data_IF_539648449768
#
_entry.id   IF_539648449768
#
_cell.length_a   1.000
_cell.length_b   1.000
_cell.length_c   1.000
_cell.angle_alpha   90.00
_cell.angle_beta   90.00
_cell.angle_gamma   90.00
#
_symmetry.space_group_name_H-M   'P 1'
#
loop_
_entity.id
_entity.type
_entity.pdbx_description
1 polymer ?
#
# COMPACT_ATOMS: atom_id res chain seq x y z
N UNK A 1 59.28 -15.09 5.45
CA UNK A 1 58.17 -15.74 6.43
C UNK A 1 57.14 -14.92 6.57
N UNK A 2 57.11 -13.54 6.65
CA UNK A 2 56.56 -12.57 6.88
C UNK A 2 55.26 -12.30 5.47
N UNK A 3 56.18 -12.88 3.80
CA UNK A 3 55.01 -12.31 2.51
C UNK A 3 53.95 -13.30 2.63
N UNK A 4 54.25 -14.40 2.71
CA UNK A 4 53.36 -15.47 2.64
C UNK A 4 51.93 -15.13 3.72
N UNK A 5 51.79 -14.93 4.72
CA UNK A 5 50.70 -14.43 5.72
C UNK A 5 49.95 -13.23 5.46
N UNK A 6 50.34 -12.14 4.50
CA UNK A 6 49.60 -11.08 3.49
C UNK A 6 48.79 -11.81 2.67
N UNK A 7 49.44 -12.91 2.25
CA UNK A 7 49.18 -13.11 0.35
C UNK A 7 47.58 -14.21 0.77
N UNK A 8 47.80 -14.76 2.22
CA UNK A 8 46.63 -15.91 2.66
C UNK A 8 45.39 -14.67 3.06
N UNK A 9 46.02 -14.02 4.05
CA UNK A 9 44.99 -12.82 4.31
C UNK A 9 44.33 -12.22 3.60
N UNK A 10 44.29 -11.52 2.38
CA UNK A 10 44.20 -11.03 1.10
C UNK A 10 43.42 -12.11 0.16
N UNK A 11 43.47 -13.33 0.17
CA UNK A 11 42.91 -14.24 -0.77
C UNK A 11 41.66 -14.46 0.31
N UNK A 12 41.78 -14.54 1.28
CA UNK A 12 40.40 -15.09 2.33
C UNK A 12 39.73 -13.74 2.46
N UNK A 13 39.97 -12.35 2.21
CA UNK A 13 38.94 -11.62 2.47
C UNK A 13 38.36 -11.72 0.47
N UNK A 14 39.05 -11.89 -0.24
CA UNK A 14 38.75 -12.49 -1.65
C UNK A 14 36.66 -13.20 -1.66
N UNK A 15 37.28 -13.93 -0.62
CA UNK A 15 36.20 -15.54 -1.00
C UNK A 15 34.95 -15.09 0.03
N UNK A 16 35.02 -13.66 0.81
CA UNK A 16 33.79 -13.76 1.52
C UNK A 16 32.75 -12.38 0.91
N UNK A 17 33.45 -12.40 -0.68
CA UNK A 17 32.76 -11.08 -1.16
C UNK A 17 31.59 -12.11 -2.35
N UNK A 18 31.79 -13.39 -2.56
CA UNK A 18 31.11 -13.94 -3.68
C UNK A 18 29.85 -14.71 -3.32
N UNK A 19 29.37 -14.37 -2.14
CA UNK A 19 28.03 -14.87 -1.75
C UNK A 19 26.27 -14.26 -1.73
N UNK A 20 26.68 -12.90 -1.92
CA UNK A 20 25.40 -12.39 -2.37
C UNK A 20 24.99 -12.54 -3.60
N UNK A 21 23.65 -13.48 -4.46
CA UNK A 21 23.46 -13.12 -5.33
C UNK A 21 22.67 -12.02 -5.45
N UNK A 22 22.34 -11.30 -6.62
CA UNK A 22 21.16 -10.58 -7.03
C UNK A 22 19.95 -11.08 -6.53
N UNK A 23 19.32 -11.98 -7.01
CA UNK A 23 18.00 -12.69 -6.34
C UNK A 23 18.06 -12.55 -4.74
N UNK A 24 18.59 -13.11 -3.88
CA UNK A 24 18.73 -12.60 -2.74
C UNK A 24 18.84 -11.37 -1.99
N UNK A 25 19.39 -10.33 -2.67
CA UNK A 25 19.17 -9.24 -2.73
C UNK A 25 17.90 -7.95 -2.68
N UNK A 26 17.37 -8.88 -3.79
CA UNK A 26 15.98 -8.51 -4.71
C UNK A 26 14.88 -9.28 -3.32
N UNK A 27 15.09 -10.23 -3.60
CA UNK A 27 14.35 -10.73 -2.18
C UNK A 27 14.02 -9.81 -1.13
N UNK A 28 15.21 -9.60 -0.20
CA UNK A 28 15.80 -8.85 0.61
C UNK A 28 14.91 -7.65 0.59
N UNK A 29 15.08 -6.72 -0.35
CA UNK A 29 14.25 -5.42 -0.82
C UNK A 29 12.91 -5.69 -0.85
N UNK A 30 12.10 -7.01 -1.50
CA UNK A 30 10.65 -7.32 -1.91
C UNK A 30 10.53 -7.25 -0.79
N UNK A 31 10.66 -8.32 0.56
CA UNK A 31 10.43 -8.21 2.04
C UNK A 31 10.45 -7.27 2.78
N UNK A 32 11.57 -6.17 2.72
CA UNK A 32 11.57 -4.86 3.26
C UNK A 32 10.64 -3.91 2.99
N UNK A 33 9.92 -4.27 1.58
CA UNK A 33 9.11 -3.18 0.83
C UNK A 33 8.11 -3.72 1.11
N UNK A 34 7.02 -5.15 1.23
CA UNK A 34 6.27 -5.60 1.75
C UNK A 34 6.01 -5.11 3.28
N UNK A 35 6.88 -5.35 4.10
CA UNK A 35 7.01 -4.66 5.74
C UNK A 35 6.65 -3.21 5.90
N UNK A 36 7.30 -2.34 5.25
CA UNK A 36 7.13 -0.95 4.79
C UNK A 36 5.73 -0.77 4.67
N UNK A 37 5.11 -1.37 3.16
CA UNK A 37 4.15 -1.34 2.90
C UNK A 37 2.58 -0.96 4.01
N UNK A 38 3.28 -2.61 4.82
CA UNK A 38 2.68 -3.09 6.21
C UNK A 38 2.55 -2.24 7.11
N UNK A 39 3.21 -1.43 7.06
CA UNK A 39 3.92 -0.26 8.50
C UNK A 39 3.23 0.83 8.02
N UNK A 40 3.29 1.24 6.67
CA UNK A 40 2.53 2.35 6.36
C UNK A 40 0.67 2.26 6.48
N UNK A 41 0.25 0.91 6.12
CA UNK A 41 -1.01 0.50 5.85
C UNK A 41 -1.36 0.22 7.55
N UNK A 42 -0.68 0.16 8.42
CA UNK A 42 -0.78 -0.62 9.63
C UNK A 42 -0.51 0.63 10.89
N UNK A 43 0.46 1.63 10.40
CA UNK A 43 0.70 2.56 11.01
C UNK A 43 -0.85 3.87 10.81
N UNK A 44 -1.41 3.54 10.03
CA UNK A 44 -2.86 4.12 10.49
C UNK A 44 -3.85 3.10 11.39
N UNK A 45 -2.98 3.12 12.68
CA UNK A 45 -3.32 2.23 13.43
C UNK A 45 -4.48 2.40 13.75
N UNK A 46 -5.52 3.42 13.69
CA UNK A 46 -6.68 3.23 14.13
C UNK A 46 -7.38 3.55 12.74
N UNK A 47 -7.65 2.61 11.66
CA UNK A 47 -9.10 2.37 10.79
C UNK A 47 -10.29 2.28 11.79
N UNK A 48 -11.21 3.12 11.46
CA UNK A 48 -12.21 3.52 12.07
C UNK A 48 -13.51 1.81 11.77
N UNK A 49 -13.05 1.38 10.15
CA UNK A 49 -13.55 0.40 9.89
C UNK A 49 -13.01 -0.85 10.87
N UNK A 50 -13.61 -1.83 9.56
CA UNK A 50 -12.88 -3.34 9.50
C UNK A 50 -13.13 -3.38 8.02
N UNK A 51 -11.42 -3.86 7.96
CA UNK A 51 -10.62 -3.67 6.93
C UNK A 51 -10.31 -5.40 6.62
N UNK A 52 -10.83 -6.37 5.61
CA UNK A 52 -10.09 -7.50 5.47
C UNK A 52 -9.13 -7.41 4.28
N UNK A 53 -8.20 -7.59 4.10
CA UNK A 53 -7.51 -8.17 2.73
C UNK A 53 -7.76 -9.22 1.96
N UNK A 54 -7.71 -9.39 1.04
CA UNK A 54 -7.73 -10.44 -0.05
C UNK A 54 -6.42 -11.36 -0.57
N UNK A 55 -5.98 -11.07 -1.35
CA UNK A 55 -4.38 -12.11 -1.60
C UNK A 55 -3.58 -10.97 -1.60
N UNK A 56 -3.56 -9.59 -1.51
CA UNK A 56 -2.63 -8.71 -1.23
C UNK A 56 -3.10 -8.05 -0.59
N UNK A 57 -2.10 -6.51 -0.73
CA UNK A 57 -2.78 -5.07 0.65
C UNK A 57 -3.60 -4.34 -0.79
N UNK A 58 -3.58 -4.85 -2.16
CA UNK A 58 -4.57 -3.73 -2.95
C UNK A 58 -5.74 -4.18 -3.01
N UNK A 59 -6.54 -5.56 -2.52
CA UNK A 59 -7.70 -6.06 -3.04
C UNK A 59 -8.41 -5.87 -1.90
N UNK A 60 -9.18 -6.25 -1.92
CA UNK A 60 -10.47 -6.90 -0.17
C UNK A 60 -11.56 -5.91 0.39
N UNK A 61 -11.68 -6.16 0.91
CA UNK A 61 -13.58 -5.07 1.55
C UNK A 61 -12.65 -4.13 2.82
N UNK A 62 -13.53 -3.10 2.39
CA UNK A 62 -13.50 -2.11 3.78
C UNK A 62 -14.81 -1.39 4.14
N UNK A 63 -15.30 -1.88 5.34
CA UNK A 63 -16.55 -0.69 6.02
C UNK A 63 -16.48 -0.51 7.25
N UNK A 64 -17.34 0.70 6.80
CA UNK A 64 -17.05 1.89 8.43
C UNK A 64 -18.37 2.31 7.96
N UNK A 65 -18.96 3.17 9.54
CA UNK A 65 -19.89 3.88 10.07
C UNK A 65 -18.68 5.02 10.74
N UNK A 66 -18.70 5.73 10.21
CA UNK A 66 -18.38 7.38 10.68
C UNK A 66 -19.24 7.98 11.54
N UNK A 67 -18.72 8.80 12.48
CA UNK A 67 -19.56 10.07 13.51
C UNK A 67 -18.75 10.67 13.91
N UNK A 68 -19.04 11.79 12.96
CA UNK A 68 -18.03 13.32 13.28
C UNK A 68 -16.59 13.13 13.05
N UNK A 69 -16.19 12.38 12.01
CA UNK A 69 -14.62 12.29 11.79
C UNK A 69 -14.01 13.23 11.02
N UNK A 70 -12.60 13.38 11.50
CA UNK A 70 -12.07 13.99 11.01
C UNK A 70 -10.53 13.74 10.72
N UNK A 71 -10.50 13.15 9.57
CA UNK A 71 -9.09 12.81 9.05
C UNK A 71 -8.68 11.97 7.60
N UNK A 72 -7.83 11.03 7.84
CA UNK A 72 -7.32 10.74 6.65
C UNK A 72 -7.15 9.06 6.64
N UNK A 73 -8.03 8.58 5.91
CA UNK A 73 -7.45 7.07 6.51
C UNK A 73 -6.80 6.66 5.03
N UNK A 74 -5.68 5.75 5.16
CA UNK A 74 -5.36 4.85 3.79
C UNK A 74 -5.89 3.45 4.03
N UNK A 75 -6.76 3.02 3.58
CA UNK A 75 -7.88 2.11 3.58
C UNK A 75 -6.66 0.56 2.61
N UNK A 76 -6.03 1.20 1.56
CA UNK A 76 -5.70 -0.10 0.44
C UNK A 76 -4.29 0.74 0.00
N UNK A 77 -3.73 -0.54 -0.60
CA UNK A 77 -2.52 0.07 -1.49
C UNK A 77 -1.31 -0.41 -0.64
N UNK A 78 -0.30 0.04 -1.40
CA UNK A 78 1.24 -0.20 -1.01
C UNK A 78 2.23 0.67 -1.88
N UNK A 79 3.57 0.41 -1.94
CA UNK A 79 4.87 0.75 -2.82
C UNK A 79 5.37 -0.54 -3.03
N UNK A 80 5.19 -0.78 -4.62
CA UNK A 80 5.94 -2.06 -4.88
C UNK A 80 6.98 -1.77 -5.93
N UNK A 81 8.12 -2.45 -5.97
CA UNK A 81 9.19 -2.30 -7.34
C UNK A 81 9.55 -2.66 -8.37
N UNK A 82 8.07 -3.93 -8.16
CA UNK A 82 8.10 -4.77 -9.66
C UNK A 82 7.03 -5.49 -8.98
N UNK A 83 6.16 -5.04 -10.22
CA UNK A 83 4.32 -5.53 -10.15
C UNK A 83 4.19 -5.79 -11.63
N UNK A 84 3.70 -6.07 -12.41
CA UNK A 84 2.97 -6.95 -13.40
C UNK A 84 1.62 -5.79 -13.80
N UNK A 85 1.37 -5.32 -14.59
CA UNK A 85 0.27 -4.47 -15.00
C UNK A 85 -0.96 -5.14 -14.21
N UNK A 86 -1.90 -4.92 -12.87
CA UNK A 86 -2.75 -5.94 -12.68
C UNK A 86 -4.34 -4.51 -12.66
N UNK A 87 -5.00 -4.57 -12.86
CA UNK A 87 -6.30 -4.33 -13.23
C UNK A 87 -6.57 -4.41 -12.21
N UNK A 88 -7.52 -3.62 -11.36
CA UNK A 88 -8.16 -3.46 -9.93
C UNK A 88 -9.30 -2.84 -10.56
N UNK A 89 -10.49 -3.91 -9.74
CA UNK A 89 -11.72 -3.26 -9.68
C UNK A 89 -12.52 -2.62 -8.69
N UNK A 90 -12.76 -1.55 -8.30
CA UNK A 90 -12.94 -1.00 -7.15
C UNK A 90 -14.68 -0.76 -7.31
N UNK A 91 -15.88 -1.26 -6.18
CA UNK A 91 -16.44 -1.57 -5.87
C UNK A 91 -16.98 -0.23 -4.81
N UNK A 92 -17.63 1.06 -4.68
CA UNK A 92 -17.51 1.93 -3.75
C UNK A 92 -18.96 2.34 -3.74
N UNK A 93 -19.44 2.28 -2.01
CA UNK A 93 -20.70 2.34 -1.73
C UNK A 93 -20.91 3.82 -0.46
N UNK A 94 -21.31 4.49 -0.66
CA UNK A 94 -21.29 5.67 0.23
C UNK A 94 -23.24 6.18 0.27
N UNK A 95 -23.12 5.87 2.18
CA UNK A 95 -24.65 6.45 2.45
C UNK A 95 -24.60 7.21 3.18
N UNK A 96 -25.90 7.85 3.52
CA UNK A 96 -26.41 8.50 4.96
C UNK A 96 -24.99 9.68 5.13
N UNK A 97 -24.55 10.30 3.73
CA UNK A 97 -23.19 11.30 4.26
C UNK A 97 -23.66 12.51 4.72
N UNK A 98 -23.17 13.30 5.44
CA UNK A 98 -22.82 15.02 6.20
C UNK A 98 -21.68 14.72 6.72
N UNK A 99 -21.46 16.14 6.19
CA UNK A 99 -20.01 17.07 6.39
C UNK A 99 -18.80 16.45 5.08
N UNK A 100 -18.34 16.57 4.91
CA UNK A 100 -16.89 16.64 3.60
C UNK A 100 -16.54 15.49 3.80
N UNK A 101 -16.75 14.58 2.51
CA UNK A 101 -15.80 13.41 1.62
C UNK A 101 -14.88 13.64 0.83
N UNK A 102 -14.03 12.83 0.05
CA UNK A 102 -13.22 12.74 -0.37
C UNK A 102 -12.53 11.27 -0.20
N UNK A 103 -13.04 10.44 -1.49
CA UNK A 103 -12.46 9.21 -1.43
C UNK A 103 -11.52 9.57 -3.08
N UNK A 104 -10.63 9.29 -3.06
CA UNK A 104 -9.11 9.14 -3.94
C UNK A 104 -8.18 7.95 -4.17
N UNK A 105 -7.97 7.66 -5.45
CA UNK A 105 -6.78 7.41 -5.57
C UNK A 105 -5.52 8.34 -5.96
N UNK A 106 -4.54 7.78 -5.09
CA UNK A 106 -3.52 8.16 -5.37
C UNK A 106 -2.60 7.11 -5.82
N UNK A 107 -2.19 7.73 -7.22
CA UNK A 107 -1.22 6.87 -8.09
C UNK A 107 -0.05 7.94 -7.97
N UNK A 108 0.96 7.36 -7.37
CA UNK A 108 2.29 7.54 -7.70
C UNK A 108 2.06 9.40 -7.19
N UNK A 109 2.19 10.47 -7.99
CA UNK A 109 1.96 12.06 -7.61
C UNK A 109 0.77 12.13 -8.00
N UNK A 110 0.02 11.19 -8.64
CA UNK A 110 -1.49 11.65 -9.41
C UNK A 110 -2.84 11.48 -8.27
N UNK A 111 -3.61 12.32 -7.90
CA UNK A 111 -4.49 11.58 -7.02
C UNK A 111 -6.09 11.80 -8.28
N UNK A 112 -6.90 10.96 -8.19
CA UNK A 112 -7.92 10.92 -8.90
C UNK A 112 -8.90 10.48 -7.97
N UNK A 113 -10.35 11.55 -7.75
CA UNK A 113 -10.90 11.91 -7.06
C UNK A 113 -12.06 10.67 -7.65
N UNK A 114 -12.49 9.73 -6.67
CA UNK A 114 -13.32 9.08 -6.79
C UNK A 114 -15.00 9.16 -6.25
N UNK A 115 -15.37 9.61 -5.27
CA UNK A 115 -16.37 9.98 -4.91
C UNK A 115 -16.38 11.00 -3.85
N UNK A 116 -17.39 12.12 -3.74
CA UNK A 116 -17.46 12.81 -2.53
C UNK A 116 -18.76 13.25 -1.92
N UNK A 117 -19.88 12.60 -2.58
CA UNK A 117 -21.11 12.53 -2.07
C UNK A 117 -21.63 11.06 -2.00
N UNK A 118 -22.89 10.82 -1.91
CA UNK A 118 -23.71 9.39 -1.45
C UNK A 118 -24.12 8.61 -3.14
N UNK A 119 -23.57 7.61 -3.16
CA UNK A 119 -23.72 6.79 -4.38
C UNK A 119 -23.22 5.37 -4.65
N UNK A 120 -23.02 4.74 -5.39
CA UNK A 120 -22.71 3.78 -5.52
C UNK A 120 -21.80 3.65 -7.07
N UNK A 121 -20.27 3.21 -7.08
CA UNK A 121 -19.74 3.67 -7.96
C UNK A 121 -18.81 2.32 -8.42
N UNK A 122 -18.43 2.62 -9.67
CA UNK A 122 -17.56 1.31 -10.36
C UNK A 122 -16.42 2.12 -11.22
N UNK A 123 -15.41 1.98 -10.84
CA UNK A 123 -13.90 2.02 -11.27
C UNK A 123 -13.01 0.99 -11.37
N UNK A 124 -12.46 1.15 -12.77
CA UNK A 124 -11.30 0.13 -12.90
C UNK A 124 -9.62 0.83 -13.59
N UNK A 125 -9.02 0.28 -12.99
CA UNK A 125 -8.00 1.28 -12.37
C UNK A 125 -6.22 -0.03 -12.55
N UNK A 126 -5.41 0.32 -13.52
CA UNK A 126 -4.22 -0.24 -14.35
C UNK A 126 -3.24 -0.18 -13.12
N UNK A 127 -2.98 -1.16 -11.92
CA UNK A 127 -2.15 -0.52 -10.78
C UNK A 127 -0.58 -0.82 -11.49
N UNK A 128 0.22 0.24 -11.80
CA UNK A 128 1.63 -0.13 -12.04
C UNK A 128 2.72 0.01 -10.72
N UNK A 129 3.91 -0.31 -10.68
CA UNK A 129 4.91 0.02 -10.04
C UNK A 129 4.78 1.53 -9.41
N UNK A 130 5.42 1.15 -8.19
CA UNK A 130 5.45 2.87 -7.58
C UNK A 130 4.07 2.69 -6.03
N UNK A 131 4.07 3.90 -5.64
CA UNK A 131 3.29 3.76 -4.75
C UNK A 131 1.90 4.24 -5.12
N UNK A 132 0.69 3.62 -4.62
CA UNK A 132 -0.30 3.66 -5.28
C UNK A 132 -1.28 3.17 -3.95
N UNK A 133 -2.40 4.20 -3.50
CA UNK A 133 -3.28 4.43 -2.22
C UNK A 133 -4.40 4.37 -2.93
N UNK A 134 -5.61 3.87 -1.68
CA UNK A 134 -7.04 3.84 -2.06
C UNK A 134 -6.95 5.15 -0.61
N UNK A 135 -7.88 6.26 -0.36
CA UNK A 135 -7.66 6.97 0.65
C UNK A 135 -8.54 7.89 0.48
N UNK A 136 -9.29 7.96 2.28
CA UNK A 136 -10.79 8.70 2.30
C UNK A 136 -10.31 9.81 3.20
N UNK A 137 -10.66 10.94 2.42
CA UNK A 137 -10.01 12.35 3.56
C UNK A 137 -11.27 12.66 3.76
N UNK A 138 -11.52 13.01 5.49
CA UNK A 138 -13.21 13.91 5.66
C UNK A 138 -12.87 14.67 6.51
N UNK A 139 -14.11 15.95 6.82
CA UNK A 139 -13.88 16.49 7.77
C UNK A 139 -15.35 16.95 8.22
N UNK A 140 -15.34 16.55 9.34
CA UNK A 140 -17.12 16.42 10.27
C UNK A 140 -17.94 15.38 9.88
N UNK A 141 -17.48 14.33 8.95
CA UNK A 141 -18.06 13.32 8.39
C UNK A 141 -18.78 12.01 9.01
N UNK A 142 -19.97 12.29 9.10
CA UNK A 142 -21.12 11.28 9.46
C UNK A 142 -21.96 10.53 8.26
N UNK A 143 -21.88 9.12 8.17
CA UNK A 143 -22.00 8.51 7.03
C UNK A 143 -21.43 6.87 7.20
N UNK A 144 -21.79 6.02 6.04
CA UNK A 144 -21.37 4.76 6.28
C UNK A 144 -20.67 4.16 4.82
N UNK A 145 -19.51 3.80 4.56
CA UNK A 145 -19.09 3.56 3.18
C UNK A 145 -18.46 2.04 2.94
N UNK A 146 -18.64 1.71 1.98
CA UNK A 146 -18.37 0.05 1.59
C UNK A 146 -17.82 0.35 0.27
N UNK A 147 -16.63 -0.61 0.67
CA UNK A 147 -15.51 -0.60 -0.64
C UNK A 147 -15.18 -2.29 -0.59
N UNK A 148 -15.16 -2.41 -2.27
CA UNK A 148 -14.64 -3.53 -2.11
C UNK A 148 -13.82 -3.50 -3.25
N UNK A 149 -12.55 -4.22 -3.44
CA UNK A 149 -11.40 -3.93 -4.12
C UNK A 149 -11.03 -5.80 -4.82
N UNK A 150 -11.07 -6.10 -5.80
CA UNK A 150 -10.93 -7.30 -6.34
C UNK A 150 -10.13 -7.26 -7.88
#
# INVERSE_FOLDING_TARGET
MKKIGVLVAVFLTLTLCSGCSKDGILDFYKGVNEKVGDTVLTNNIKLKGDRKFGEDHYTGTYKVTYKNFKGEEVVFGGTTIERDDENIHITLNIEDSKGDLKVFMKLKEKEEVLATVDGSYEFDFNVKDGSNYLIIDANKYSGKINIEIE
#
